data_IF_526068351133
#
_entry.id   IF_526068351133
#
_cell.length_a   1.000
_cell.length_b   1.000
_cell.length_c   1.000
_cell.angle_alpha   90.00
_cell.angle_beta   90.00
_cell.angle_gamma   90.00
#
_symmetry.space_group_name_H-M   'P 1'
#
loop_
_entity.id
_entity.type
_entity.pdbx_description
1 polymer ?
#
# COMPACT_ATOMS: atom_id res chain seq x y z
N UNK A 1 -14.11 -8.30 3.11
CA UNK A 1 -13.58 -8.05 4.78
C UNK A 1 -15.02 -8.80 5.16
N UNK A 2 -14.61 -8.92 6.75
CA UNK A 2 -14.72 -9.99 7.56
C UNK A 2 -14.37 -10.32 9.14
N UNK A 3 -15.26 -9.08 9.19
CA UNK A 3 -14.84 -8.65 11.00
C UNK A 3 -15.12 -9.97 12.11
N UNK A 4 -16.01 -11.24 11.96
CA UNK A 4 -16.11 -12.37 12.88
C UNK A 4 -14.72 -13.18 12.97
N UNK A 5 -14.58 -13.45 11.28
CA UNK A 5 -12.84 -14.40 10.83
C UNK A 5 -12.01 -13.26 11.52
N UNK A 6 -11.72 -12.02 11.55
CA UNK A 6 -10.32 -11.07 12.03
C UNK A 6 -10.78 -11.24 13.45
N UNK A 7 -12.13 -11.21 14.12
CA UNK A 7 -11.78 -11.54 15.79
C UNK A 7 -11.09 -13.09 16.41
N UNK A 8 -11.90 -14.06 15.49
CA UNK A 8 -11.37 -15.30 15.40
C UNK A 8 -9.52 -15.35 15.23
N UNK A 9 -9.53 -14.47 14.76
CA UNK A 9 -7.48 -14.71 14.06
C UNK A 9 -7.51 -13.87 15.10
N UNK A 10 -7.35 -12.84 15.77
CA UNK A 10 -6.84 -12.28 16.87
C UNK A 10 -6.71 -13.42 18.40
N UNK A 11 -8.20 -13.52 18.49
CA UNK A 11 -8.00 -14.93 19.76
C UNK A 11 -7.67 -16.42 19.72
N UNK A 12 -7.37 -16.42 18.20
CA UNK A 12 -6.25 -17.88 17.94
C UNK A 12 -4.94 -17.21 18.41
N UNK A 13 -4.94 -15.83 18.00
CA UNK A 13 -3.26 -15.77 18.25
C UNK A 13 -3.20 -14.77 19.57
N UNK A 14 -4.30 -15.33 20.73
CA UNK A 14 -3.82 -14.50 21.97
C UNK A 14 -3.98 -13.45 22.49
N UNK A 15 -4.90 -12.63 21.42
CA UNK A 15 -5.49 -11.15 21.71
C UNK A 15 -6.67 -11.19 21.78
N UNK A 16 -6.98 -10.83 23.16
CA UNK A 16 -8.63 -10.90 23.78
C UNK A 16 -8.61 -9.90 24.93
N UNK A 17 -10.03 -9.37 24.56
CA UNK A 17 -10.18 -8.40 25.48
C UNK A 17 -10.41 -8.55 27.04
N UNK A 18 -9.08 -9.23 27.92
CA UNK A 18 -9.55 -9.82 29.19
C UNK A 18 -10.02 -8.64 30.63
N UNK A 19 -10.16 -7.63 30.09
CA UNK A 19 -10.42 -6.18 31.19
C UNK A 19 -11.91 -5.68 30.81
N UNK A 20 -12.65 -5.55 29.73
CA UNK A 20 -14.01 -5.80 29.52
C UNK A 20 -13.77 -3.99 28.69
N UNK A 21 -12.82 -3.68 28.22
CA UNK A 21 -12.74 -2.12 27.86
C UNK A 21 -12.80 -2.05 26.37
N UNK A 22 -13.13 -2.81 25.34
CA UNK A 22 -12.95 -2.94 24.02
C UNK A 22 -11.76 -3.19 23.50
N UNK A 23 -11.06 -3.26 23.63
CA UNK A 23 -9.59 -3.66 22.71
C UNK A 23 -9.22 -5.08 23.84
N UNK A 24 -8.11 -5.35 22.56
CA UNK A 24 -7.95 -6.73 22.97
C UNK A 24 -6.55 -6.31 23.31
N UNK A 25 -5.98 -7.29 24.12
CA UNK A 25 -4.44 -7.31 25.12
C UNK A 25 -4.37 -8.49 25.03
N UNK A 26 -2.68 -8.85 25.56
CA UNK A 26 -2.27 -10.15 25.67
C UNK A 26 -0.99 -9.82 26.68
N UNK A 27 -0.77 -10.33 27.35
CA UNK A 27 0.36 -10.43 28.01
C UNK A 27 0.08 -9.49 29.29
N UNK A 28 -1.08 -8.57 29.66
CA UNK A 28 -1.37 -7.41 30.10
C UNK A 28 -1.16 -6.01 29.14
N UNK A 29 -0.71 -6.31 27.71
CA UNK A 29 -0.63 -5.16 27.24
C UNK A 29 -1.87 -4.79 26.11
N UNK A 30 -2.01 -3.81 25.84
CA UNK A 30 -2.97 -3.67 24.67
C UNK A 30 -2.66 -3.90 23.47
N UNK A 31 -3.51 -4.20 22.13
CA UNK A 31 -2.96 -4.12 21.20
C UNK A 31 -2.83 -2.73 20.31
N UNK A 32 -2.06 -1.55 20.46
CA UNK A 32 -1.90 -0.48 20.17
C UNK A 32 -0.90 0.23 18.95
N UNK A 33 -1.44 0.18 17.82
CA UNK A 33 -0.76 0.95 16.81
C UNK A 33 -0.88 1.96 16.64
N UNK A 34 0.53 2.14 16.21
CA UNK A 34 0.40 3.77 15.08
C UNK A 34 0.38 4.08 13.76
N UNK A 35 -0.55 4.36 13.59
CA UNK A 35 -0.46 4.65 11.81
C UNK A 35 -0.59 6.08 11.29
N UNK A 36 0.36 5.94 10.66
CA UNK A 36 1.01 7.54 10.16
C UNK A 36 0.43 7.74 8.72
N UNK A 37 0.23 8.88 8.57
CA UNK A 37 -1.00 9.60 7.12
C UNK A 37 -0.04 10.94 7.09
N UNK A 38 -0.63 11.13 5.72
CA UNK A 38 0.39 12.45 5.52
C UNK A 38 -1.06 13.50 4.79
N UNK A 39 -0.59 14.53 5.02
CA UNK A 39 -1.29 16.08 4.59
C UNK A 39 -1.73 16.45 2.61
N UNK A 40 -0.27 16.01 2.35
CA UNK A 40 -0.63 16.17 0.99
C UNK A 40 -1.21 15.79 0.05
N UNK A 41 -2.28 14.54 0.31
CA UNK A 41 -2.92 13.83 -0.18
C UNK A 41 -4.38 13.59 0.77
N UNK A 42 -5.64 13.97 0.73
CA UNK A 42 -6.62 14.54 1.54
C UNK A 42 -7.62 13.03 1.38
N UNK A 43 -7.27 12.29 0.11
CA UNK A 43 -8.12 10.86 0.24
C UNK A 43 -7.26 10.05 1.10
N UNK A 44 -6.33 10.45 1.63
CA UNK A 44 -5.14 8.62 2.36
C UNK A 44 -5.33 8.94 3.81
N UNK A 45 -5.78 10.55 4.54
CA UNK A 45 -6.22 10.80 5.78
C UNK A 45 -7.54 10.38 6.02
N UNK A 46 -8.54 10.07 4.89
CA UNK A 46 -9.98 9.65 5.21
C UNK A 46 -10.26 8.17 5.00
N UNK A 47 -8.92 7.37 4.62
CA UNK A 47 -8.37 5.72 4.50
C UNK A 47 -8.06 5.81 5.98
N UNK A 48 -7.56 6.38 6.16
CA UNK A 48 -6.65 6.21 7.69
C UNK A 48 -7.63 5.99 8.51
N UNK A 49 -8.46 7.38 8.58
CA UNK A 49 -9.58 7.52 9.46
C UNK A 49 -10.77 6.36 9.63
N UNK A 50 -11.22 5.96 8.30
CA UNK A 50 -11.67 4.87 8.08
C UNK A 50 -11.45 3.20 8.68
N UNK A 51 -10.50 3.16 8.48
CA UNK A 51 -9.38 2.06 8.78
C UNK A 51 -9.33 2.00 10.03
N UNK A 52 -9.24 2.95 10.99
CA UNK A 52 -9.65 3.29 12.46
C UNK A 52 -10.89 3.33 12.90
N UNK A 53 -11.84 3.20 12.33
CA UNK A 53 -12.79 2.48 12.54
C UNK A 53 -13.59 1.36 12.73
N UNK A 54 -13.17 1.03 11.41
CA UNK A 54 -12.52 -0.54 11.02
C UNK A 54 -11.98 -1.61 11.91
N UNK A 55 -10.85 -1.08 12.65
CA UNK A 55 -9.35 -1.84 13.81
C UNK A 55 -10.70 -1.72 15.03
N UNK A 56 -10.89 -0.43 15.41
CA UNK A 56 -12.16 -0.22 16.59
C UNK A 56 -13.44 -1.47 16.76
N UNK A 57 -13.65 -1.86 15.67
CA UNK A 57 -14.66 -3.08 16.05
C UNK A 57 -13.59 -4.38 16.15
N UNK A 58 -12.71 -4.57 16.00
CA UNK A 58 -12.70 -5.78 16.25
C UNK A 58 -11.08 -5.56 17.53
N UNK A 59 -11.29 -4.76 18.34
CA UNK A 59 -10.90 -4.54 19.25
C UNK A 59 -9.09 -4.15 19.53
N UNK A 60 -8.75 -3.20 18.27
CA UNK A 60 -7.34 -2.70 17.77
C UNK A 60 -7.53 -1.35 18.20
N UNK A 61 -7.02 -0.83 18.63
CA UNK A 61 -7.08 0.76 19.51
C UNK A 61 -5.73 1.23 18.42
N UNK A 62 -6.19 2.03 17.21
CA UNK A 62 -4.92 2.68 16.39
C UNK A 62 -4.94 4.13 16.78
N UNK A 63 -3.64 4.56 16.80
CA UNK A 63 -3.73 6.06 16.97
C UNK A 63 -3.19 6.45 15.60
N UNK A 64 -3.71 7.50 14.76
CA UNK A 64 -3.60 8.28 13.55
C UNK A 64 -2.57 9.12 13.70
N UNK A 65 -1.67 9.30 12.86
CA UNK A 65 -0.81 10.68 13.18
C UNK A 65 -0.78 10.78 11.75
N UNK A 66 -1.37 11.98 11.88
CA UNK A 66 -1.35 13.32 10.68
C UNK A 66 0.08 13.84 10.49
N UNK A 67 0.68 13.76 9.42
CA UNK A 67 2.26 14.19 9.57
C UNK A 67 2.38 14.54 7.79
N UNK A 68 3.57 15.49 7.72
CA UNK A 68 3.77 15.61 6.27
C UNK A 68 4.70 13.91 6.05
N UNK A 69 4.71 14.45 4.55
CA UNK A 69 4.74 12.95 4.15
C UNK A 69 6.65 12.66 4.38
N UNK A 70 7.42 13.72 4.54
CA UNK A 70 9.11 13.58 4.87
C UNK A 70 8.95 13.08 6.07
N UNK A 71 7.85 13.25 6.98
CA UNK A 71 7.99 12.09 7.83
C UNK A 71 7.61 10.95 8.16
N UNK A 72 6.84 10.30 7.12
CA UNK A 72 6.42 9.35 7.04
C UNK A 72 7.68 8.42 6.26
N UNK A 73 7.74 9.61 5.25
CA UNK A 73 9.62 8.45 4.80
C UNK A 73 10.37 8.21 5.79
N UNK A 74 10.79 9.02 6.31
CA UNK A 74 11.01 8.64 7.58
C UNK A 74 11.17 7.88 8.57
N UNK A 75 9.94 7.30 9.04
CA UNK A 75 9.32 6.88 9.97
C UNK A 75 9.28 5.05 9.07
N UNK A 76 9.07 4.87 8.32
CA UNK A 76 8.64 4.08 7.40
C UNK A 76 10.15 3.25 6.62
N UNK A 77 11.34 3.81 6.54
CA UNK A 77 12.72 3.60 6.35
C UNK A 77 12.90 3.33 7.61
N UNK A 78 12.73 3.65 8.62
CA UNK A 78 13.66 3.47 10.11
C UNK A 78 13.00 2.26 11.34
N UNK A 79 11.76 1.81 10.25
CA UNK A 79 10.92 0.79 10.76
C UNK A 79 10.38 1.45 12.19
N UNK A 80 9.96 2.67 12.18
CA UNK A 80 9.76 3.00 13.56
C UNK A 80 8.00 3.11 13.87
N UNK A 81 6.99 2.28 12.74
CA UNK A 81 6.36 2.65 12.64
C UNK A 81 5.28 0.82 12.43
N UNK A 82 3.89 1.10 12.86
CA UNK A 82 2.91 -0.30 12.55
C UNK A 82 2.15 -0.32 11.63
N UNK A 83 1.63 0.84 11.13
CA UNK A 83 1.08 1.21 9.92
C UNK A 83 1.69 2.47 9.38
N UNK A 84 1.44 2.07 8.19
CA UNK A 84 1.60 3.78 7.27
C UNK A 84 0.93 3.79 5.71
N UNK A 85 0.69 4.48 5.51
CA UNK A 85 -0.56 5.03 3.82
C UNK A 85 0.42 5.36 3.07
N UNK A 86 0.86 5.20 2.12
CA UNK A 86 0.94 5.26 0.90
C UNK A 86 0.26 5.87 -0.41
N UNK A 87 0.68 6.07 -1.22
CA UNK A 87 -0.36 6.38 -2.42
C UNK A 87 1.23 6.22 -3.62
N UNK A 88 0.98 5.34 -4.79
CA UNK A 88 2.12 5.74 -5.68
C UNK A 88 1.51 5.01 -6.80
N UNK A 89 2.62 5.93 -7.80
CA UNK A 89 1.51 5.37 -9.52
C UNK A 89 2.13 4.00 -9.71
N UNK A 90 1.69 3.01 -9.85
CA UNK A 90 1.87 1.79 -10.36
C UNK A 90 2.68 1.49 -12.01
N UNK A 91 1.78 2.79 -12.95
CA UNK A 91 2.28 2.36 -14.02
C UNK A 91 3.15 3.39 -14.39
N UNK A 92 4.39 4.27 -14.09
CA UNK A 92 5.35 5.19 -14.27
C UNK A 92 6.18 4.60 -15.67
N UNK A 93 6.24 3.09 -15.51
CA UNK A 93 7.15 2.66 -16.46
C UNK A 93 6.41 1.62 -17.97
N UNK A 94 5.10 1.48 -17.19
CA UNK A 94 4.19 0.92 -17.96
C UNK A 94 4.34 -0.97 -18.31
N UNK A 95 5.08 -1.15 -17.15
CA UNK A 95 5.93 -2.58 -16.70
C UNK A 95 5.11 -2.39 -14.89
N UNK A 96 4.40 -3.64 -15.01
CA UNK A 96 3.85 -3.83 -13.35
C UNK A 96 4.92 -4.59 -12.65
N UNK A 97 6.07 -5.19 -13.28
CA UNK A 97 6.84 -5.79 -12.94
C UNK A 97 7.92 -4.57 -11.62
N UNK A 98 8.08 -3.57 -12.45
CA UNK A 98 9.13 -2.42 -12.06
C UNK A 98 8.88 -1.82 -10.45
N UNK A 99 7.49 -2.19 -10.44
CA UNK A 99 6.34 -1.49 -9.17
C UNK A 99 6.60 -2.70 -8.10
N UNK A 100 6.07 -3.87 -8.71
CA UNK A 100 5.79 -5.06 -7.87
C UNK A 100 7.44 -5.40 -7.06
N UNK A 101 8.28 -5.23 -7.76
CA UNK A 101 9.68 -5.58 -7.29
C UNK A 101 10.24 -4.19 -6.39
N UNK A 102 9.92 -3.40 -6.83
CA UNK A 102 10.53 -1.63 -5.97
C UNK A 102 10.02 -1.78 -4.83
N UNK A 103 8.51 -2.01 -4.74
CA UNK A 103 8.42 -1.57 -3.19
C UNK A 103 7.75 -3.47 -2.18
N UNK A 104 8.31 -4.38 -3.08
CA UNK A 104 8.00 -5.72 -2.44
C UNK A 104 8.94 -6.50 -2.80
N UNK A 105 10.07 -6.32 -3.74
CA UNK A 105 11.29 -7.05 -3.74
C UNK A 105 12.12 -7.41 -2.56
N UNK A 106 12.42 -8.84 -2.08
CA UNK A 106 13.39 -8.57 -0.85
C UNK A 106 14.51 -7.56 -0.91
N UNK A 107 14.62 -6.96 0.50
CA UNK A 107 15.76 -6.25 0.51
C UNK A 107 17.13 -6.86 1.19
N UNK A 108 17.98 -7.11 0.92
CA UNK A 108 19.24 -7.98 1.21
C UNK A 108 20.07 -6.54 1.48
N UNK A 109 20.48 -6.27 2.62
CA UNK A 109 21.21 -5.76 2.84
C UNK A 109 21.45 -4.00 2.65
N UNK A 110 20.37 -3.76 2.17
CA UNK A 110 20.21 -2.09 1.76
C UNK A 110 19.83 -2.47 0.03
N UNK A 111 19.66 -3.25 -0.40
CA UNK A 111 19.80 -3.21 -1.99
C UNK A 111 18.47 -2.68 -2.25
N UNK A 112 17.29 -2.74 -1.94
CA UNK A 112 15.90 -2.30 -1.97
C UNK A 112 15.31 -1.10 -0.67
N UNK A 113 16.07 0.34 -0.67
CA UNK A 113 15.56 0.65 0.27
C UNK A 113 13.86 1.46 -0.02
N UNK A 114 13.32 0.79 -0.83
CA UNK A 114 12.26 1.41 -1.24
C UNK A 114 11.10 -0.03 -0.44
N UNK A 115 11.55 -1.16 -0.35
CA UNK A 115 10.79 -2.25 0.17
C UNK A 115 10.43 -1.74 1.93
N UNK A 116 9.88 -1.07 2.61
CA UNK A 116 9.82 -0.62 3.80
C UNK A 116 8.94 -1.40 4.75
N UNK A 117 8.24 -2.28 4.03
CA UNK A 117 7.14 -3.15 4.69
C UNK A 117 7.98 -4.59 4.96
N UNK A 118 9.22 -4.84 5.21
CA UNK A 118 10.00 -6.06 5.65
C UNK A 118 9.68 -7.27 4.98
N UNK A 119 8.80 -7.54 3.89
CA UNK A 119 8.26 -8.16 3.25
C UNK A 119 9.52 -8.92 2.93
N UNK A 120 9.59 -10.36 2.63
CA UNK A 120 10.94 -10.82 1.42
C UNK A 120 10.02 -12.37 1.45
N UNK A 121 10.15 -12.96 0.65
CA UNK A 121 9.72 -13.88 0.36
C UNK A 121 10.28 -14.54 -1.35
N UNK A 122 11.65 -15.62 -1.34
CA UNK A 122 12.12 -16.08 -2.34
C UNK A 122 11.17 -16.57 -3.62
N UNK A 123 10.11 -17.04 -3.06
CA UNK A 123 9.18 -17.50 -4.85
C UNK A 123 8.32 -16.64 -5.29
N UNK A 124 8.30 -14.96 -4.46
CA UNK A 124 8.21 -14.06 -5.20
C UNK A 124 9.28 -13.02 -5.93
N UNK A 125 10.11 -13.18 -5.25
CA UNK A 125 11.24 -12.83 -6.12
C UNK A 125 12.22 -13.64 -7.14
N UNK A 126 11.63 -14.45 -7.10
CA UNK A 126 11.55 -15.92 -8.66
C UNK A 126 11.03 -15.86 -9.50
N UNK A 127 9.68 -15.20 -9.11
CA UNK A 127 8.15 -15.05 -9.89
C UNK A 127 8.69 -13.45 -10.97
N UNK A 128 9.43 -12.71 -9.89
CA UNK A 128 9.47 -11.25 -10.87
C UNK A 128 10.50 -11.46 -11.33
N UNK A 129 11.77 -12.08 -11.40
CA UNK A 129 12.79 -12.14 -12.38
C UNK A 129 12.34 -13.07 -13.00
N UNK A 130 11.23 -14.31 -13.64
CA UNK A 130 11.50 -14.78 -14.67
C UNK A 130 10.30 -13.72 -15.52
N UNK A 131 9.19 -13.28 -14.75
CA UNK A 131 9.00 -11.75 -15.40
C UNK A 131 9.80 -10.84 -16.31
N UNK A 132 10.42 -10.22 -15.77
CA UNK A 132 11.86 -9.88 -16.35
C UNK A 132 12.63 -10.36 -17.51
N UNK A 133 12.83 -11.68 -17.08
CA UNK A 133 13.72 -12.33 -18.70
C UNK A 133 12.76 -12.97 -19.32
N UNK A 134 11.37 -13.80 -19.49
CA UNK A 134 11.26 -14.36 -20.37
C UNK A 134 10.51 -13.30 -21.36
N UNK A 135 10.46 -13.60 -22.43
CA UNK A 135 9.90 -13.60 -23.57
C UNK A 135 8.54 -13.83 -24.48
N UNK A 136 8.09 -14.63 -23.51
CA UNK A 136 6.86 -15.10 -23.83
C UNK A 136 5.86 -14.08 -22.66
N UNK A 137 5.05 -13.89 -23.52
CA UNK A 137 3.83 -12.91 -22.92
C UNK A 137 3.01 -13.18 -21.90
N UNK A 138 2.73 -14.39 -21.82
CA UNK A 138 1.56 -15.81 -21.24
C UNK A 138 2.58 -15.94 -20.19
N UNK A 139 3.91 -16.14 -20.47
CA UNK A 139 4.55 -17.40 -19.05
C UNK A 139 4.84 -15.69 -18.46
N UNK A 140 4.82 -14.64 -18.58
CA UNK A 140 5.27 -12.94 -17.85
C UNK A 140 3.79 -12.91 -17.11
N UNK A 141 2.82 -12.61 -17.81
CA UNK A 141 1.69 -12.62 -17.66
C UNK A 141 1.45 -13.63 -15.80
N UNK A 142 1.32 -14.84 -16.53
CA UNK A 142 1.13 -16.07 -15.08
C UNK A 142 2.09 -15.77 -13.84
N UNK A 143 3.37 -15.06 -14.04
CA UNK A 143 4.16 -14.80 -13.46
C UNK A 143 4.02 -14.04 -11.67
N UNK A 144 3.33 -13.06 -12.46
CA UNK A 144 3.05 -11.44 -12.03
C UNK A 144 1.84 -12.02 -11.77
N UNK A 145 1.04 -12.22 -11.74
CA UNK A 145 -0.16 -12.47 -11.03
C UNK A 145 -0.08 -13.98 -10.05
N UNK A 146 0.65 -14.59 -10.10
CA UNK A 146 1.25 -15.83 -8.91
C UNK A 146 2.29 -14.62 -7.51
N UNK A 147 2.83 -13.31 -8.21
CA UNK A 147 3.73 -12.84 -7.66
C UNK A 147 2.54 -12.12 -6.60
N UNK A 148 1.75 -11.66 -7.61
CA UNK A 148 0.40 -10.75 -6.95
C UNK A 148 -0.13 -10.84 -5.85
N UNK A 149 -0.94 -12.78 -5.76
CA UNK A 149 -0.93 -13.85 -5.20
C UNK A 149 -0.70 -14.17 -3.74
N UNK A 150 0.99 -14.23 -3.58
CA UNK A 150 1.49 -13.79 -2.68
C UNK A 150 1.52 -12.72 -2.00
N UNK A 151 1.73 -12.06 -2.20
CA UNK A 151 1.49 -10.57 -1.58
C UNK A 151 0.05 -10.57 -0.54
N UNK A 152 -0.90 -10.94 -1.45
CA UNK A 152 -1.99 -11.02 -0.73
C UNK A 152 -2.28 -11.78 -0.03
N UNK A 153 -2.07 -13.03 -0.03
CA UNK A 153 -1.74 -14.39 0.86
C UNK A 153 -0.86 -14.02 2.13
N UNK A 154 -0.15 -13.35 2.07
CA UNK A 154 1.07 -13.53 3.03
C UNK A 154 0.72 -11.57 3.97
N UNK A 155 -0.54 -11.02 3.11
CA UNK A 155 -1.25 -9.52 4.06
C UNK A 155 0.39 -8.45 3.89
N UNK A 156 0.99 -8.99 3.36
CA UNK A 156 2.40 -8.00 2.85
C UNK A 156 1.53 -6.52 3.03
N UNK A 157 0.83 -6.01 2.36
CA UNK A 157 0.27 -4.88 2.14
C UNK A 157 -1.44 -5.33 2.05
N UNK A 158 -1.90 -3.92 2.66
CA UNK A 158 -3.30 -3.67 2.69
C UNK A 158 -3.93 -2.89 1.27
N UNK A 159 -4.17 -3.28 0.19
CA UNK A 159 -4.32 -2.52 -1.16
C UNK A 159 -6.36 -1.88 -1.03
N UNK A 160 -6.09 -0.43 -0.61
CA UNK A 160 -7.31 -0.11 -0.01
C UNK A 160 -7.81 0.60 -1.53
N UNK A 161 -7.06 0.89 -2.78
CA UNK A 161 -8.38 1.64 -3.88
C UNK A 161 -7.26 2.01 -5.15
N UNK A 162 -8.20 2.88 -6.02
CA UNK A 162 -7.43 3.05 -6.99
C UNK A 162 -7.97 4.26 -7.13
N UNK A 163 -7.57 5.92 -6.53
CA UNK A 163 -7.96 7.17 -6.99
C UNK A 163 -8.00 7.41 -8.44
N UNK A 164 -9.41 8.05 -8.84
CA UNK A 164 -10.01 8.66 -10.25
C UNK A 164 -9.04 10.25 -10.19
N UNK A 165 -8.29 10.37 -11.08
CA UNK A 165 -7.79 11.20 -11.77
C UNK A 165 -8.83 12.02 -12.34
N UNK A 166 -9.10 13.24 -12.06
CA UNK A 166 -9.67 14.19 -12.57
C UNK A 166 -8.51 15.52 -13.40
N UNK A 167 -8.71 15.69 -14.60
CA UNK A 167 -8.53 16.92 -14.71
C UNK A 167 -9.28 18.27 -15.15
N UNK A 168 -8.81 19.32 -14.89
CA UNK A 168 -9.71 20.36 -14.77
C UNK A 168 -8.78 21.20 -15.95
N UNK A 169 -8.96 22.01 -16.75
CA UNK A 169 -8.55 23.52 -17.57
C UNK A 169 -9.30 24.47 -17.94
N UNK A 170 -8.81 25.43 -18.80
CA UNK A 170 -9.41 26.38 -19.06
C UNK A 170 -10.23 26.32 -20.37
N UNK A 171 -11.15 26.69 -20.50
CA UNK A 171 -12.06 26.20 -22.29
C UNK A 171 -11.17 26.99 -23.32
N UNK A 172 -10.38 27.37 -23.21
CA UNK A 172 -9.35 27.77 -24.69
C UNK A 172 -8.28 26.46 -24.60
N UNK A 173 -8.17 25.89 -23.58
CA UNK A 173 -7.02 24.57 -23.55
C UNK A 173 -7.97 23.68 -24.64
N UNK A 174 -7.27 23.04 -25.64
CA UNK A 174 -7.72 21.84 -26.43
C UNK A 174 -6.35 20.80 -26.43
N UNK A 175 -7.31 19.60 -26.74
CA UNK A 175 -5.98 18.40 -26.94
C UNK A 175 -6.07 17.96 -25.16
N UNK A 176 -6.49 18.33 -24.44
CA UNK A 176 -5.88 17.74 -23.27
C UNK A 176 -6.40 16.22 -23.31
N UNK A 177 -5.73 15.42 -23.26
CA UNK A 177 -5.62 14.18 -22.80
C UNK A 177 -5.24 13.41 -21.72
N UNK A 178 -6.43 12.38 -20.84
CA UNK A 178 -5.98 11.94 -19.69
C UNK A 178 -5.58 10.67 -20.06
N UNK A 179 -4.00 10.44 -19.70
CA UNK A 179 -3.43 9.35 -19.71
C UNK A 179 -3.67 8.14 -18.64
N UNK A 180 -3.16 6.62 -18.27
CA UNK A 180 -3.09 6.46 -17.55
C UNK A 180 -2.14 6.72 -16.16
N UNK A 181 -1.02 7.34 -16.60
CA UNK A 181 0.05 7.73 -15.62
C UNK A 181 -0.49 9.15 -15.52
N UNK A 182 -0.12 9.42 -14.51
CA UNK A 182 -0.38 11.02 -14.24
C UNK A 182 0.48 12.10 -14.53
N UNK A 183 1.72 11.34 -15.41
CA UNK A 183 3.34 12.45 -15.50
C UNK A 183 3.18 12.54 -16.62
N UNK A 184 2.19 11.99 -17.75
CA UNK A 184 1.82 12.50 -19.25
C UNK A 184 0.75 13.03 -19.76
N UNK A 185 0.76 14.72 -19.16
CA UNK A 185 -0.04 15.09 -19.58
C UNK A 185 0.28 16.18 -20.94
N UNK A 186 1.40 16.42 -20.68
CA UNK A 186 2.21 18.20 -22.20
C UNK A 186 1.96 16.95 -23.14
N UNK A 187 1.49 16.78 -24.08
CA UNK A 187 1.28 16.03 -25.23
C UNK A 187 1.33 17.22 -27.07
N UNK A 188 1.84 16.63 -27.85
CA UNK A 188 1.97 17.54 -29.25
C UNK A 188 0.62 18.05 -29.40
N UNK A 189 -0.38 17.48 -28.76
CA UNK A 189 -1.72 17.83 -29.21
C UNK A 189 -2.66 19.24 -28.33
N UNK A 190 -1.57 19.43 -27.18
CA UNK A 190 -2.26 20.18 -26.10
C UNK A 190 -2.11 21.90 -26.90
N UNK A 191 -2.95 22.60 -27.35
CA UNK A 191 -2.62 23.42 -27.93
C UNK A 191 -3.94 24.66 -27.26
N UNK A 192 -3.27 26.37 -27.08
CA UNK A 192 -4.39 26.90 -26.89
C UNK A 192 -4.99 27.96 -27.86
N UNK A 193 -6.05 27.96 -28.07
CA UNK A 193 -7.19 28.78 -28.96
C UNK A 193 -7.96 29.85 -28.24
#
# INVERSE_FOLDING_TARGET
>A
YNVERAKSLLAQSGWIDTDGDGYVDKDGKKLRLNFYTYTSRPEVILYAEALQVDYKKIGIDVNVEIVDSSVVDKVTRSGEYDLAITSVSTASTGSPVWFLKQYWGTNIDGSNPTNVSGFSNPKYDELLALAETTIDDTQRYNAIVKAQEILLDDSASLFLGYPKINMICKSYIKGLKISPSEYYIITKDLKRE
#
